data_IF_606608689192
#
_entry.id   IF_606608689192
#
_cell.length_a   1.000
_cell.length_b   1.000
_cell.length_c   1.000
_cell.angle_alpha   90.00
_cell.angle_beta   90.00
_cell.angle_gamma   90.00
#
_symmetry.space_group_name_H-M   'P 1'
#
loop_
_entity.id
_entity.type
_entity.pdbx_description
1 polymer ?
#
# COMPACT_ATOMS: atom_id res chain seq x y z
N UNK A 1 -11.98 24.77 43.07
CA UNK A 1 -11.65 25.77 41.92
C UNK A 1 -10.52 25.46 41.14
N UNK A 2 -10.66 25.64 40.14
CA UNK A 2 -9.93 25.16 38.81
C UNK A 2 -9.49 24.75 38.59
N UNK A 3 -9.60 23.79 36.97
CA UNK A 3 -9.32 24.07 36.06
C UNK A 3 -8.23 22.92 35.31
N UNK A 4 -7.84 22.16 34.41
CA UNK A 4 -7.09 22.36 32.86
C UNK A 4 -5.93 22.53 33.11
N UNK A 5 -5.61 21.39 31.97
CA UNK A 5 -5.31 21.11 30.79
C UNK A 5 -4.96 19.73 30.42
N UNK A 6 -5.51 18.91 29.34
CA UNK A 6 -5.04 17.88 29.17
C UNK A 6 -4.08 17.69 27.99
N UNK A 7 -2.89 17.56 28.40
CA UNK A 7 -1.38 17.44 27.87
C UNK A 7 -1.57 16.66 26.81
N UNK A 8 -2.21 16.80 25.68
CA UNK A 8 -1.77 15.68 24.52
C UNK A 8 -0.32 16.04 24.58
N UNK A 9 0.16 14.54 24.79
CA UNK A 9 2.02 13.87 24.84
C UNK A 9 1.66 12.95 23.51
N UNK A 10 1.68 14.30 22.09
CA UNK A 10 1.46 13.67 21.00
C UNK A 10 3.52 13.73 20.99
N UNK A 11 3.91 12.57 21.25
CA UNK A 11 5.49 12.35 21.06
C UNK A 11 6.05 12.40 19.57
N UNK A 12 7.16 12.21 19.01
CA UNK A 12 7.65 12.70 17.79
C UNK A 12 7.29 11.77 16.43
N UNK A 13 6.85 12.86 15.87
CA UNK A 13 6.28 11.66 14.66
C UNK A 13 5.57 10.70 14.47
N UNK A 14 4.09 11.35 14.26
CA UNK A 14 3.54 10.41 13.15
C UNK A 14 3.51 10.39 12.06
N UNK A 15 4.09 9.39 11.55
CA UNK A 15 3.97 8.94 10.34
C UNK A 15 2.89 9.19 9.32
N UNK A 16 2.55 10.38 8.88
CA UNK A 16 1.66 10.93 8.00
C UNK A 16 1.16 9.60 7.49
N UNK A 17 -0.22 9.17 7.07
CA UNK A 17 -0.98 8.28 6.98
C UNK A 17 -0.18 6.92 5.96
N UNK A 18 -0.09 5.91 6.55
CA UNK A 18 1.39 5.64 5.45
C UNK A 18 0.12 5.26 4.28
N UNK A 19 0.85 5.36 2.99
CA UNK A 19 0.21 5.25 1.62
C UNK A 19 -0.70 3.67 2.17
N UNK A 20 -1.69 3.89 1.40
CA UNK A 20 -2.71 2.36 2.18
C UNK A 20 -2.29 1.37 1.18
N UNK A 21 -1.69 1.41 -0.04
CA UNK A 21 -1.33 0.02 -0.34
C UNK A 21 0.24 0.84 -1.50
N UNK A 22 1.13 -0.25 -1.00
CA UNK A 22 2.25 0.40 -1.67
C UNK A 22 2.37 -1.06 -2.18
N UNK A 23 2.88 -0.94 -3.75
CA UNK A 23 3.18 -1.94 -4.64
C UNK A 23 4.50 -1.49 -4.96
N UNK A 24 6.04 -2.61 -4.69
CA UNK A 24 7.14 -2.28 -5.01
C UNK A 24 7.84 -2.68 -6.56
N UNK A 25 9.21 -2.06 -7.10
CA UNK A 25 10.13 -2.63 -8.09
C UNK A 25 9.25 -3.81 -8.04
N UNK A 26 9.13 -4.57 -9.43
CA UNK A 26 9.27 -5.84 -10.24
C UNK A 26 10.52 -6.29 -9.45
N UNK A 27 10.76 -7.55 -9.53
CA UNK A 27 11.83 -8.00 -8.93
C UNK A 27 12.63 -8.86 -9.83
N UNK A 28 13.29 -9.64 -10.29
CA UNK A 28 14.11 -9.89 -11.34
C UNK A 28 13.41 -11.32 -12.31
N UNK A 29 12.41 -11.50 -11.59
CA UNK A 29 11.25 -12.10 -11.53
C UNK A 29 9.66 -11.97 -12.77
N UNK A 30 10.19 -10.30 -12.45
CA UNK A 30 8.30 -9.23 -13.06
C UNK A 30 7.43 -9.17 -11.90
N UNK A 31 8.04 -10.14 -10.63
CA UNK A 31 6.61 -10.19 -9.78
C UNK A 31 7.48 -8.69 -8.89
N UNK A 32 6.02 -8.29 -8.68
CA UNK A 32 5.57 -7.61 -7.08
C UNK A 32 5.42 -7.40 -6.05
N UNK A 33 6.21 -7.41 -5.16
CA UNK A 33 5.73 -7.30 -3.44
C UNK A 33 5.04 -6.36 -3.59
N UNK A 34 3.64 -6.50 -2.51
CA UNK A 34 2.42 -5.98 -1.74
C UNK A 34 2.59 -5.25 -0.64
N UNK A 35 1.98 -4.38 -0.02
CA UNK A 35 1.77 -4.21 1.25
C UNK A 35 0.75 -3.64 1.42
N UNK A 36 -0.11 -3.59 2.36
CA UNK A 36 -1.61 -2.29 3.02
C UNK A 36 -1.36 -1.87 4.37
N UNK A 37 -1.47 -0.98 4.66
CA UNK A 37 -1.60 -0.59 5.90
C UNK A 37 -0.17 -0.71 6.49
N UNK A 38 1.25 -0.71 5.87
CA UNK A 38 2.28 -1.38 6.88
C UNK A 38 2.62 -2.82 7.04
N UNK A 39 1.37 -3.61 6.52
CA UNK A 39 1.45 -5.28 6.39
C UNK A 39 1.30 -5.72 5.40
N UNK A 40 2.56 -6.63 5.53
CA UNK A 40 2.87 -7.38 4.14
C UNK A 40 1.58 -8.09 3.48
N UNK A 41 0.99 -8.26 2.60
CA UNK A 41 0.17 -8.92 2.07
C UNK A 41 0.40 -10.71 1.14
N UNK A 42 1.91 -9.89 0.43
CA UNK A 42 2.24 -11.52 -0.35
C UNK A 42 3.00 -10.82 -1.12
N UNK A 43 3.25 -11.46 -2.73
CA UNK A 43 3.81 -11.23 -3.80
C UNK A 43 3.01 -11.64 -5.12
N UNK A 44 2.23 -10.46 -5.68
CA UNK A 44 1.67 -10.09 -6.84
C UNK A 44 2.36 -10.47 -8.25
N UNK A 45 1.66 -11.65 -9.19
CA UNK A 45 2.63 -12.23 -10.39
C UNK A 45 1.96 -11.40 -11.19
N UNK A 46 0.62 -10.73 -10.76
CA UNK A 46 -0.51 -9.79 -12.12
C UNK A 46 -1.29 -9.03 -11.04
N UNK A 47 -1.61 -7.92 -12.02
CA UNK A 47 -2.29 -6.43 -11.70
C UNK A 47 -3.27 -7.30 -10.53
N UNK A 48 -4.31 -8.25 -10.87
CA UNK A 48 -5.49 -9.08 -10.52
C UNK A 48 -4.91 -9.70 -9.52
N UNK A 49 -3.75 -10.06 -8.57
CA UNK A 49 -3.47 -10.54 -7.40
C UNK A 49 -3.67 -9.62 -6.64
N UNK A 50 -3.77 -8.63 -6.62
CA UNK A 50 -4.31 -7.44 -5.63
C UNK A 50 -5.35 -7.56 -5.27
N UNK A 51 -5.84 -7.51 -6.00
CA UNK A 51 -8.00 -7.10 -5.72
C UNK A 51 -7.57 -8.48 -4.89
N UNK A 52 -6.85 -9.95 -5.31
CA UNK A 52 -7.26 -10.77 -4.47
C UNK A 52 -7.09 -10.75 -2.79
N UNK A 53 -5.55 -10.15 -2.93
CA UNK A 53 -4.99 -9.75 -1.77
C UNK A 53 -5.83 -8.52 -0.65
N UNK A 54 -6.13 -7.75 -1.46
CA UNK A 54 -7.39 -6.62 -0.66
C UNK A 54 -8.28 -7.43 0.05
N UNK A 55 -8.95 -8.32 -1.21
CA UNK A 55 -10.40 -9.41 -0.55
C UNK A 55 -10.50 -9.73 0.76
N UNK A 56 -8.83 -10.49 0.64
CA UNK A 56 -8.44 -11.51 2.02
C UNK A 56 -8.07 -10.50 2.97
N UNK A 57 -8.01 -9.06 3.16
CA UNK A 57 -8.04 -8.62 4.09
C UNK A 57 -9.71 -7.99 4.57
N UNK A 58 -10.42 -8.60 3.87
CA UNK A 58 -12.01 -8.17 4.44
C UNK A 58 -12.48 -7.37 3.84
N UNK A 59 -12.10 -6.67 3.00
CA UNK A 59 -12.23 -5.14 1.67
C UNK A 59 -13.12 -5.71 0.84
N UNK A 60 -14.48 -4.55 1.48
CA UNK A 60 -15.66 -5.20 0.30
C UNK A 60 -15.46 -4.61 -1.45
N UNK A 61 -15.48 -5.04 -2.29
CA UNK A 61 -15.35 -4.51 -3.31
C UNK A 61 -13.79 -3.97 -3.62
N UNK A 62 -12.96 -4.91 -3.08
CA UNK A 62 -11.57 -5.31 -3.80
C UNK A 62 -11.39 -4.67 -5.06
N UNK A 63 -12.13 -5.89 -6.06
CA UNK A 63 -11.69 -5.78 -7.81
C UNK A 63 -12.14 -4.68 -8.17
N UNK A 64 -12.88 -3.43 -8.00
CA UNK A 64 -13.39 -1.67 -7.63
C UNK A 64 -12.67 -0.83 -7.02
N UNK A 65 -11.09 -1.38 -6.56
CA UNK A 65 -10.25 -0.40 -5.83
C UNK A 65 -9.19 0.21 -6.69
N UNK A 66 -9.23 1.51 -6.86
CA UNK A 66 -8.63 1.68 -7.88
C UNK A 66 -6.79 2.25 -7.44
N UNK A 67 -6.45 1.24 -8.15
CA UNK A 67 -5.03 1.34 -8.53
C UNK A 67 -3.97 2.40 -9.31
N UNK A 68 -5.17 3.08 -9.98
CA UNK A 68 -4.37 4.35 -10.57
C UNK A 68 -4.21 5.20 -9.83
N UNK A 69 -5.42 5.16 -8.48
CA UNK A 69 -5.51 6.47 -7.67
C UNK A 69 -3.83 6.84 -6.85
N UNK A 70 -2.98 8.12 -7.12
CA UNK A 70 -1.67 8.05 -6.16
C UNK A 70 -2.26 8.57 -4.52
N UNK A 71 -3.40 8.53 -4.19
CA UNK A 71 -3.82 9.01 -3.13
C UNK A 71 -3.58 7.41 -2.42
N UNK A 72 -4.34 6.25 -3.02
CA UNK A 72 -4.36 5.44 -2.88
C UNK A 72 -3.30 4.10 -2.84
N UNK A 73 -2.38 4.57 -3.92
CA UNK A 73 -1.53 3.48 -4.34
C UNK A 73 -0.07 4.16 -4.70
N UNK A 74 1.07 3.76 -3.69
CA UNK A 74 2.19 4.05 -4.23
C UNK A 74 2.84 2.81 -4.82
N UNK A 75 2.86 3.20 -6.37
CA UNK A 75 3.84 2.52 -7.19
C UNK A 75 5.40 2.33 -7.38
N UNK A 76 5.92 1.66 -6.93
CA UNK A 76 7.25 1.89 -6.96
C UNK A 76 8.18 1.17 -8.39
N UNK A 77 8.91 2.23 -8.53
CA UNK A 77 9.38 0.84 -9.54
C UNK A 77 8.40 1.07 -11.42
N UNK A 78 8.19 2.14 -11.53
CA UNK A 78 6.97 2.04 -12.12
C UNK A 78 5.42 1.50 -11.97
N UNK A 79 4.46 2.16 -12.99
CA UNK A 79 3.16 2.24 -12.80
C UNK A 79 2.43 0.65 -12.72
N UNK A 80 0.57 0.91 -12.65
CA UNK A 80 0.02 -0.55 -12.61
C UNK A 80 0.53 -1.44 -14.04
N UNK A 81 0.78 -0.70 -14.99
CA UNK A 81 0.93 -1.31 -16.57
C UNK A 81 2.87 -1.82 -16.80
N UNK A 82 3.50 -1.63 -15.56
CA UNK A 82 5.08 -2.31 -15.88
C UNK A 82 5.35 -3.47 -14.85
N UNK A 83 5.14 -4.41 -15.26
CA UNK A 83 5.58 -6.29 -14.62
C UNK A 83 6.85 -6.69 -15.65
N UNK A 84 7.29 -5.80 -16.04
CA UNK A 84 8.48 -6.50 -16.97
C UNK A 84 9.93 -6.42 -15.80
N UNK A 85 10.66 -7.37 -15.73
CA UNK A 85 11.68 -7.43 -14.84
C UNK A 85 12.64 -5.97 -14.81
N UNK A 86 13.21 -5.32 -14.35
CA UNK A 86 14.19 -4.45 -14.29
C UNK A 86 15.05 -4.66 -15.53
N UNK A 87 15.58 -4.26 -16.54
CA UNK A 87 16.38 -4.47 -17.37
C UNK A 87 17.97 -4.40 -16.57
N UNK A 88 18.48 -5.87 -16.80
CA UNK A 88 19.55 -5.88 -15.53
C UNK A 88 21.14 -5.25 -16.42
#
# INVERSE_FOLDING_TARGET
MTSACPGNDHGPGEPGPAPRLVVHPPDHRGWRRVRCDGRSLGTAYRISDIAVFLAATGMENAEDFDLTDPALVDWRGGGPDCWTPPLA
#
